data_IF_390285273620
#
_entry.id   IF_390285273620
#
_cell.length_a   1.000
_cell.length_b   1.000
_cell.length_c   1.000
_cell.angle_alpha   90.00
_cell.angle_beta   90.00
_cell.angle_gamma   90.00
#
_symmetry.space_group_name_H-M   'P 1'
#
loop_
_entity.id
_entity.type
_entity.pdbx_description
1 polymer ?
#
# COMPACT_ATOMS: atom_id res chain seq x y z
N UNK A 1 15.99 -34.57 -6.90
CA UNK A 1 14.72 -34.76 -5.57
C UNK A 1 14.70 -33.08 -6.06
N UNK A 2 12.84 -33.17 -5.80
CA UNK A 2 12.17 -32.47 -5.28
C UNK A 2 12.13 -31.79 -3.96
N UNK A 3 12.60 -31.34 -3.00
CA UNK A 3 12.37 -30.74 -1.96
C UNK A 3 11.33 -30.47 -2.10
N UNK A 4 10.05 -30.67 -1.09
CA UNK A 4 9.24 -30.13 -0.99
C UNK A 4 9.07 -29.36 0.70
N UNK A 5 9.43 -28.60 0.75
CA UNK A 5 10.05 -27.44 1.73
C UNK A 5 8.59 -27.30 1.84
N UNK A 6 7.86 -27.84 3.66
CA UNK A 6 6.50 -27.51 3.93
C UNK A 6 6.64 -26.14 5.01
N UNK A 7 5.88 -25.12 4.75
CA UNK A 7 6.12 -24.35 5.90
C UNK A 7 4.45 -24.40 6.16
N UNK A 8 4.62 -24.34 7.95
CA UNK A 8 3.22 -24.17 8.80
C UNK A 8 2.82 -22.99 9.25
N UNK A 9 2.03 -22.53 9.06
CA UNK A 9 1.07 -21.61 9.10
C UNK A 9 0.31 -21.77 10.32
N UNK A 10 0.84 -20.90 11.42
CA UNK A 10 -0.33 -20.87 12.74
C UNK A 10 -1.60 -19.45 12.31
N UNK A 11 -2.56 -19.91 12.82
CA UNK A 11 -4.10 -19.15 12.77
C UNK A 11 -5.09 -19.54 13.18
N UNK A 12 -5.96 -18.18 14.00
CA UNK A 12 -6.90 -18.60 14.51
C UNK A 12 -8.04 -19.71 13.74
N UNK A 13 -8.89 -20.41 14.58
CA UNK A 13 -9.96 -20.75 14.45
C UNK A 13 -10.83 -20.24 13.07
N UNK A 14 -11.14 -18.98 13.41
CA UNK A 14 -11.99 -18.03 12.85
C UNK A 14 -11.33 -17.59 11.16
N UNK A 15 -10.21 -17.18 11.27
CA UNK A 15 -9.04 -16.59 10.09
C UNK A 15 -8.84 -18.25 9.23
N UNK A 16 -8.84 -19.07 9.51
CA UNK A 16 -8.74 -20.41 8.79
C UNK A 16 -10.31 -20.85 8.56
N UNK A 17 -11.16 -20.42 8.87
CA UNK A 17 -12.54 -20.48 8.39
C UNK A 17 -12.40 -20.02 7.05
N UNK A 18 -12.71 -18.50 7.21
CA UNK A 18 -12.20 -17.22 6.31
C UNK A 18 -11.79 -17.51 5.17
N UNK A 19 -9.80 -17.81 5.56
CA UNK A 19 -9.82 -18.58 4.19
C UNK A 19 -9.87 -19.48 3.12
N UNK A 20 -10.68 -20.78 4.05
CA UNK A 20 -11.18 -21.67 3.55
C UNK A 20 -12.37 -21.07 2.22
N UNK A 21 -13.04 -20.59 2.83
CA UNK A 21 -14.52 -19.87 2.47
C UNK A 21 -13.53 -19.06 0.94
N UNK A 22 -12.98 -18.39 1.20
CA UNK A 22 -11.98 -17.39 0.50
C UNK A 22 -11.33 -18.36 -1.46
N UNK A 23 -10.73 -19.57 -0.58
CA UNK A 23 -10.06 -20.91 -1.34
C UNK A 23 -11.33 -21.00 -1.81
N UNK A 24 -12.81 -21.44 -1.79
CA UNK A 24 -13.81 -21.77 -2.40
C UNK A 24 -14.63 -21.14 -3.55
N UNK A 25 -14.61 -20.01 -2.57
CA UNK A 25 -15.22 -19.00 -3.86
C UNK A 25 -14.77 -18.35 -5.19
N UNK A 26 -13.28 -18.51 -4.83
CA UNK A 26 -12.01 -18.72 -6.35
C UNK A 26 -11.95 -19.89 -6.90
N UNK A 27 -12.42 -20.91 -6.63
CA UNK A 27 -12.46 -22.36 -6.75
C UNK A 27 -10.49 -22.50 -6.81
N UNK A 28 -10.05 -22.60 -5.67
CA UNK A 28 -8.46 -22.24 -5.53
C UNK A 28 -7.95 -23.24 -4.35
N UNK A 29 -7.08 -24.38 -4.28
CA UNK A 29 -6.35 -24.62 -3.24
C UNK A 29 -6.19 -24.10 -2.65
N UNK A 30 -6.04 -24.31 -1.35
CA UNK A 30 -5.96 -23.52 0.14
C UNK A 30 -4.43 -23.27 -0.06
N UNK A 31 -3.81 -24.08 -0.11
CA UNK A 31 -2.03 -24.54 0.01
C UNK A 31 -2.00 -23.50 -1.73
N UNK A 32 -2.38 -23.35 -2.46
CA UNK A 32 -1.91 -22.49 -3.74
C UNK A 32 -2.35 -21.19 -2.91
N UNK A 33 -3.63 -21.01 -2.60
CA UNK A 33 -3.54 -19.11 -2.53
C UNK A 33 -2.78 -18.69 -1.73
N UNK A 34 -2.30 -19.62 -0.69
CA UNK A 34 -1.42 -19.20 0.65
C UNK A 34 0.10 -19.40 -0.04
N UNK A 35 0.10 -19.52 -1.07
CA UNK A 35 1.70 -19.26 -1.64
C UNK A 35 1.46 -18.36 -2.57
N UNK A 36 0.12 -17.96 -3.31
CA UNK A 36 0.31 -17.14 -4.14
C UNK A 36 0.17 -15.27 -3.62
N UNK A 37 -0.51 -15.37 -1.85
CA UNK A 37 -0.38 -14.50 -1.12
C UNK A 37 0.80 -14.08 -0.43
N UNK A 38 1.50 -15.51 -0.09
CA UNK A 38 3.56 -14.78 0.63
C UNK A 38 3.74 -14.06 -0.88
N UNK A 39 3.79 -15.02 -2.17
CA UNK A 39 4.35 -14.88 -3.55
C UNK A 39 4.36 -13.46 -3.41
N UNK A 40 3.07 -12.98 -3.73
CA UNK A 40 2.46 -11.40 -3.61
C UNK A 40 3.29 -10.22 -2.72
N UNK A 41 2.88 -10.55 -1.53
CA UNK A 41 3.26 -10.25 -0.25
C UNK A 41 4.76 -9.70 -0.56
N UNK A 42 5.67 -10.85 -0.41
CA UNK A 42 7.24 -10.44 -1.07
C UNK A 42 7.43 -9.74 -2.21
N UNK A 43 6.62 -10.28 -3.50
CA UNK A 43 7.30 -8.95 -4.70
C UNK A 43 6.62 -7.56 -4.41
N UNK A 44 5.62 -7.64 -3.68
CA UNK A 44 4.48 -6.43 -3.68
C UNK A 44 5.04 -5.28 -3.19
N UNK A 45 5.83 -5.99 -1.48
CA UNK A 45 5.44 -5.53 -0.31
C UNK A 45 6.83 -4.37 -0.88
N UNK A 46 8.27 -4.11 -1.44
CA UNK A 46 8.94 -3.85 -1.62
C UNK A 46 8.98 -2.96 -3.31
N UNK A 47 8.21 -3.44 -4.10
CA UNK A 47 7.91 -2.39 -4.99
C UNK A 47 7.01 -1.33 -4.66
N UNK A 48 5.79 -1.46 -4.10
CA UNK A 48 4.64 -0.41 -3.71
C UNK A 48 5.27 0.61 -2.73
N UNK A 49 5.67 0.30 -2.13
CA UNK A 49 6.76 1.73 -1.23
C UNK A 49 7.17 1.73 -1.95
N UNK A 50 8.34 1.56 -3.12
CA UNK A 50 9.11 2.52 -3.80
C UNK A 50 8.55 2.99 -5.35
N UNK A 51 7.34 2.52 -5.82
CA UNK A 51 6.82 2.57 -6.91
C UNK A 51 6.29 4.17 -6.46
N UNK A 52 5.07 4.02 -4.68
CA UNK A 52 4.72 4.57 -4.17
C UNK A 52 5.52 6.29 -3.73
N UNK A 53 6.92 6.10 -3.83
CA UNK A 53 7.89 7.16 -3.06
C UNK A 53 8.15 7.84 -4.46
N UNK A 54 8.70 6.81 -5.57
CA UNK A 54 8.70 7.77 -7.06
C UNK A 54 7.70 8.40 -7.60
N UNK A 55 6.31 8.07 -7.42
CA UNK A 55 4.96 8.38 -7.70
C UNK A 55 4.98 10.17 -6.91
N UNK A 56 4.80 9.81 -5.71
CA UNK A 56 4.94 11.17 -4.58
C UNK A 56 6.48 12.27 -5.04
N UNK A 57 7.61 11.86 -5.29
CA UNK A 57 8.48 12.32 -5.37
C UNK A 57 8.31 13.62 -7.13
N UNK A 58 7.97 12.57 -8.09
CA UNK A 58 7.24 13.17 -9.35
C UNK A 58 6.56 14.13 -9.17
N UNK A 59 5.01 13.71 -8.45
CA UNK A 59 4.65 14.46 -7.97
C UNK A 59 4.70 16.04 -7.35
N UNK A 60 5.51 15.36 -6.46
CA UNK A 60 6.21 16.88 -5.91
C UNK A 60 6.76 17.61 -6.71
N UNK A 61 7.87 17.01 -7.74
CA UNK A 61 8.60 17.83 -8.54
C UNK A 61 8.05 18.65 -9.48
N UNK A 62 7.09 18.03 -10.30
CA UNK A 62 6.24 18.35 -11.27
C UNK A 62 5.11 19.03 -10.79
N UNK A 63 4.36 19.60 -9.56
CA UNK A 63 3.62 20.61 -8.56
C UNK A 63 5.16 21.93 -8.69
N UNK A 64 6.20 21.61 -8.09
CA UNK A 64 7.34 22.58 -7.89
C UNK A 64 7.28 23.29 -9.08
N UNK A 65 7.54 22.66 -10.32
CA UNK A 65 7.19 23.44 -11.59
C UNK A 65 6.60 24.13 -12.30
N UNK A 66 4.97 23.44 -11.84
CA UNK A 66 4.01 24.19 -11.91
C UNK A 66 3.77 25.53 -11.41
N UNK A 67 4.16 25.58 -9.89
CA UNK A 67 4.08 26.81 -9.28
C UNK A 67 4.48 27.63 -9.37
N UNK A 68 6.44 26.98 -9.89
CA UNK A 68 7.29 28.07 -10.19
C UNK A 68 6.75 28.78 -11.41
N UNK A 69 5.91 28.32 -12.43
CA UNK A 69 5.59 28.51 -13.98
C UNK A 69 4.47 29.63 -13.34
N UNK A 70 3.65 29.61 -12.87
CA UNK A 70 2.44 30.29 -12.20
C UNK A 70 2.99 31.94 -11.93
N UNK A 71 1.81 32.69 -12.54
CA UNK A 71 2.34 34.21 -12.56
C UNK A 71 1.94 34.29 -10.71
N UNK A 72 1.54 33.80 -9.64
CA UNK A 72 1.29 34.42 -8.38
C UNK A 72 1.83 33.40 -7.67
N UNK A 73 2.95 34.90 -6.80
CA UNK A 73 3.88 33.84 -5.66
C UNK A 73 3.77 33.48 -4.62
N UNK A 74 2.20 33.75 -4.32
CA UNK A 74 1.35 33.27 -2.77
C UNK A 74 0.99 32.32 -3.18
N UNK A 75 1.05 31.50 -3.99
CA UNK A 75 0.28 30.55 -4.56
C UNK A 75 1.10 29.07 -4.33
N UNK A 76 2.16 29.34 -3.85
CA UNK A 76 3.04 28.19 -3.38
C UNK A 76 2.78 27.66 -2.29
N UNK A 77 2.84 29.16 -1.50
CA UNK A 77 2.61 29.18 0.15
C UNK A 77 1.19 28.73 0.61
N UNK A 78 0.12 29.00 0.13
CA UNK A 78 -1.19 28.76 -0.04
C UNK A 78 -0.93 27.00 -0.10
N UNK A 79 -0.43 26.82 -1.00
CA UNK A 79 -0.81 24.87 -1.51
C UNK A 79 -0.20 24.20 -0.35
N UNK A 80 1.01 24.60 0.29
CA UNK A 80 1.38 24.14 1.18
C UNK A 80 1.26 23.98 2.39
N UNK A 81 0.24 25.35 2.81
CA UNK A 81 -0.16 25.33 4.48
C UNK A 81 -1.42 24.67 4.12
N UNK A 82 -2.52 24.58 2.52
CA UNK A 82 -3.45 23.53 2.97
C UNK A 82 -2.62 22.02 2.86
N UNK A 83 -1.90 21.96 2.33
CA UNK A 83 -1.27 20.27 2.39
C UNK A 83 -0.99 19.66 3.95
N UNK A 84 -0.50 20.74 4.67
CA UNK A 84 -0.29 20.95 6.34
C UNK A 84 -1.57 20.94 7.18
N UNK A 85 -2.41 21.61 6.45
CA UNK A 85 -3.30 21.55 7.53
C UNK A 85 -4.59 19.95 7.58
N UNK A 86 -4.00 19.65 5.94
CA UNK A 86 -4.70 18.32 5.53
C UNK A 86 -4.22 17.38 6.94
N UNK A 87 -2.14 17.34 6.48
CA UNK A 87 -1.57 16.36 7.36
C UNK A 87 -1.93 16.35 9.16
N UNK A 88 -2.45 17.45 10.10
CA UNK A 88 -2.79 17.56 10.84
C UNK A 88 -4.22 17.08 11.00
N UNK A 89 -5.16 16.94 10.39
CA UNK A 89 -6.49 16.26 10.35
C UNK A 89 -6.72 15.16 10.36
N UNK A 90 -5.66 14.11 9.19
CA UNK A 90 -5.81 12.93 9.10
C UNK A 90 -4.93 12.38 10.83
N UNK A 91 -3.57 12.88 10.89
CA UNK A 91 -3.05 12.40 12.45
C UNK A 91 -4.35 12.32 13.31
N UNK A 92 -4.67 13.55 13.54
CA UNK A 92 -6.16 13.57 14.35
C UNK A 92 -6.87 12.52 14.48
N UNK A 93 -7.87 12.24 12.98
CA UNK A 93 -8.28 11.47 13.17
C UNK A 93 -8.13 10.05 12.69
N UNK A 94 -6.97 9.52 13.12
CA UNK A 94 -6.38 8.41 13.39
C UNK A 94 -6.32 7.56 14.57
N UNK A 95 -6.23 8.77 15.49
CA UNK A 95 -6.20 8.69 16.73
C UNK A 95 -7.08 8.34 17.92
N UNK A 96 -8.60 8.70 17.36
CA UNK A 96 -9.90 8.56 17.60
C UNK A 96 -10.06 6.84 17.47
#
# INVERSE_FOLDING_TARGET
MSYHEFITVRMSGTMRAELFAHAAERQLDVGKLVRDLIAFELAVGRHRAREALGQLLFLAIAMDELLAAHSDETLRDHVIQQWRTRLDEEASSDAQ
#
